data_IF_798593709418
#
_entry.id   IF_798593709418
#
_cell.length_a   1.000
_cell.length_b   1.000
_cell.length_c   1.000
_cell.angle_alpha   90.00
_cell.angle_beta   90.00
_cell.angle_gamma   90.00
#
_symmetry.space_group_name_H-M   'P 1'
#
loop_
_entity.id
_entity.type
_entity.pdbx_description
1 polymer ?
#
# COMPACT_ATOMS: atom_id res chain seq x y z
N UNK A 1 17.19 18.24 19.23
CA UNK A 1 16.97 18.53 17.73
C UNK A 1 16.26 17.16 17.62
N UNK A 2 15.08 17.96 16.87
CA UNK A 2 14.38 16.67 16.10
C UNK A 2 14.69 16.64 15.16
N UNK A 3 15.23 14.78 14.77
CA UNK A 3 16.06 14.64 13.59
C UNK A 3 14.86 14.22 12.55
N UNK A 4 15.18 14.44 11.15
CA UNK A 4 15.01 14.42 9.91
C UNK A 4 14.95 12.93 10.15
N UNK A 5 13.75 12.08 10.56
CA UNK A 5 13.86 10.24 10.52
C UNK A 5 12.42 9.74 9.37
N UNK A 6 13.14 8.59 9.18
CA UNK A 6 11.73 8.16 7.96
C UNK A 6 11.85 6.92 7.93
N UNK A 7 10.22 6.65 8.31
CA UNK A 7 9.91 4.92 8.06
C UNK A 7 9.87 4.48 6.62
N UNK A 8 11.18 3.36 6.14
CA UNK A 8 10.69 2.77 5.28
C UNK A 8 9.84 1.40 5.14
N UNK A 9 9.14 1.54 4.72
CA UNK A 9 8.14 0.10 4.23
C UNK A 9 7.79 -0.63 2.85
N UNK A 10 8.19 -1.32 3.29
CA UNK A 10 8.69 -2.59 1.88
C UNK A 10 7.25 -3.33 2.00
N UNK A 11 6.63 -3.80 0.83
CA UNK A 11 5.11 -4.49 0.63
C UNK A 11 5.71 -5.41 -0.21
N UNK A 12 5.50 -6.93 -0.05
CA UNK A 12 5.55 -8.04 -1.15
C UNK A 12 3.84 -7.94 -1.12
N UNK A 13 3.52 -7.87 -2.67
CA UNK A 13 2.15 -8.25 -3.20
C UNK A 13 1.87 -9.50 -2.61
N UNK A 14 0.53 -10.04 -2.76
CA UNK A 14 0.29 -11.50 -3.09
C UNK A 14 0.91 -12.27 -3.78
N UNK A 15 1.38 -13.21 -3.35
CA UNK A 15 2.05 -14.96 -4.58
C UNK A 15 3.51 -13.85 -4.53
N UNK A 16 4.33 -12.59 -4.24
CA UNK A 16 5.30 -12.66 -3.93
C UNK A 16 6.70 -12.59 -2.48
N UNK A 17 7.85 -12.11 -3.08
CA UNK A 17 8.45 -12.84 -1.49
C UNK A 17 8.03 -13.63 -0.39
N UNK A 18 7.40 -12.84 1.02
CA UNK A 18 6.84 -14.03 1.95
C UNK A 18 5.51 -14.03 1.71
N UNK A 19 4.44 -12.57 0.83
CA UNK A 19 3.29 -12.47 1.26
C UNK A 19 2.43 -13.81 0.54
N UNK A 20 1.78 -14.32 0.90
CA UNK A 20 0.62 -16.15 0.53
C UNK A 20 -1.19 -15.26 0.89
N UNK A 21 -1.60 -16.03 0.30
CA UNK A 21 -3.35 -15.90 -0.11
C UNK A 21 -3.51 -17.23 1.50
N UNK A 22 -4.09 -17.04 1.42
CA UNK A 22 -4.47 -18.41 2.58
C UNK A 22 -4.83 -19.38 2.60
N UNK A 23 -5.32 -19.53 1.06
CA UNK A 23 -5.76 -20.63 0.34
C UNK A 23 -4.65 -20.43 -1.30
N UNK A 24 -3.86 -21.51 -1.50
CA UNK A 24 -3.41 -20.97 -2.69
C UNK A 24 -4.45 -20.85 -4.21
N UNK A 25 -5.84 -22.07 -4.30
CA UNK A 25 -6.09 -21.83 -4.95
C UNK A 25 -6.60 -20.17 -5.26
N UNK A 26 -6.81 -19.54 -4.47
CA UNK A 26 -7.62 -17.80 -4.16
C UNK A 26 -6.66 -16.67 -4.35
N UNK A 27 -5.20 -17.33 -4.45
CA UNK A 27 -3.98 -16.65 -4.75
C UNK A 27 -4.36 -15.19 -6.45
N UNK A 28 -5.29 -15.85 -7.42
CA UNK A 28 -5.45 -15.51 -8.59
C UNK A 28 -6.30 -14.54 -8.38
N UNK A 29 -6.96 -14.38 -7.42
CA UNK A 29 -7.87 -13.22 -7.23
C UNK A 29 -7.35 -12.15 -6.92
N UNK A 30 -6.33 -11.83 -6.41
CA UNK A 30 -5.13 -10.74 -6.23
C UNK A 30 -4.36 -10.26 -7.74
N UNK A 31 -4.53 -10.86 -8.35
CA UNK A 31 -3.41 -10.38 -9.86
C UNK A 31 -3.97 -9.87 -10.79
N UNK A 32 -5.20 -9.60 -10.75
CA UNK A 32 -6.18 -8.88 -11.68
C UNK A 32 -5.58 -7.13 -11.09
N UNK A 33 -5.41 -6.34 -12.12
CA UNK A 33 -4.67 -4.86 -11.75
C UNK A 33 -5.49 -3.95 -10.92
N UNK A 34 -6.97 -3.99 -10.53
CA UNK A 34 -7.47 -3.34 -10.02
C UNK A 34 -7.78 -4.14 -8.28
N UNK A 35 -7.65 -5.53 -8.55
CA UNK A 35 -7.53 -6.31 -7.33
C UNK A 35 -6.20 -6.30 -6.17
N UNK A 36 -5.02 -6.06 -7.58
CA UNK A 36 -3.48 -6.17 -6.92
C UNK A 36 -3.14 -4.64 -6.06
N UNK A 37 -3.76 -3.59 -6.78
CA UNK A 37 -4.10 -2.56 -5.92
C UNK A 37 -5.15 -1.93 -4.97
N UNK A 38 -6.25 -2.82 -4.78
CA UNK A 38 -6.77 -2.73 -4.22
C UNK A 38 -6.28 -3.30 -2.72
N UNK A 39 -5.60 -4.39 -2.53
CA UNK A 39 -4.84 -5.47 -1.64
C UNK A 39 -3.91 -4.52 -1.12
N UNK A 40 -2.83 -4.07 -1.74
CA UNK A 40 -1.77 -3.07 -1.03
C UNK A 40 -2.31 -2.08 -0.34
N UNK A 41 -3.37 -1.56 -1.06
CA UNK A 41 -4.04 -0.17 -0.31
C UNK A 41 -4.67 -0.38 0.87
N UNK A 42 -4.94 -1.31 0.96
CA UNK A 42 -5.55 -2.01 2.38
C UNK A 42 -4.10 -2.31 3.10
N UNK A 43 -3.29 -2.76 2.85
CA UNK A 43 -2.30 -3.17 3.46
C UNK A 43 -1.57 -2.26 4.05
N UNK A 44 -0.84 -0.48 2.77
CA UNK A 44 -0.94 0.46 3.40
C UNK A 44 -1.81 1.54 4.44
N UNK A 45 -3.02 1.25 4.58
CA UNK A 45 -4.47 1.66 5.33
C UNK A 45 -3.92 0.72 6.87
N UNK A 46 -3.64 -0.59 7.06
CA UNK A 46 -3.82 -1.52 8.04
C UNK A 46 -2.49 -0.79 8.70
N UNK A 47 -1.28 -0.91 8.05
CA UNK A 47 -0.04 -0.42 8.59
C UNK A 47 0.00 1.09 9.27
N UNK A 48 -0.53 1.92 8.34
CA UNK A 48 -0.60 3.23 8.56
C UNK A 48 -1.23 3.17 10.39
N UNK A 49 -2.35 2.67 10.32
CA UNK A 49 -3.44 2.85 11.61
C UNK A 49 -2.76 2.27 12.86
N UNK A 50 -2.09 0.82 12.28
CA UNK A 50 -1.23 -0.48 13.49
C UNK A 50 -0.32 0.88 14.16
N UNK A 51 0.54 1.62 12.90
CA UNK A 51 1.52 1.91 13.63
C UNK A 51 1.14 3.55 14.03
N UNK A 52 0.52 3.92 14.11
CA UNK A 52 -0.35 4.94 14.55
C UNK A 52 0.11 5.93 13.93
N UNK A 53 0.24 6.16 12.07
CA UNK A 53 1.28 7.29 11.49
C UNK A 53 0.11 7.97 10.62
N UNK A 54 -0.86 8.42 10.80
CA UNK A 54 -2.16 8.82 10.02
C UNK A 54 -1.94 10.38 9.62
N UNK A 55 -1.16 10.93 10.51
CA UNK A 55 -0.63 12.37 10.40
C UNK A 55 0.91 12.83 9.84
N UNK A 56 1.37 11.56 9.69
CA UNK A 56 3.17 11.61 9.09
C UNK A 56 2.49 11.90 7.40
N UNK A 57 3.73 12.95 7.03
CA UNK A 57 3.79 12.89 5.09
C UNK A 57 3.93 11.48 4.82
N UNK A 58 3.17 10.96 3.62
CA UNK A 58 3.12 10.32 2.83
C UNK A 58 3.73 9.64 1.46
N UNK A 59 4.89 8.91 0.98
CA UNK A 59 4.99 9.00 -0.11
C UNK A 59 4.84 7.48 -0.51
N UNK A 60 4.93 7.17 -1.97
CA UNK A 60 4.79 6.06 -2.70
C UNK A 60 5.84 6.17 -3.57
N UNK A 61 6.84 4.86 -4.06
CA UNK A 61 7.56 4.61 -5.00
C UNK A 61 7.71 3.17 -5.10
N UNK A 62 7.98 3.29 -6.49
CA UNK A 62 7.75 2.03 -7.09
C UNK A 62 8.86 1.66 -8.63
N UNK A 63 9.24 0.49 -8.81
CA UNK A 63 9.93 0.62 -10.12
C UNK A 63 9.09 -0.15 -11.21
N UNK A 64 9.04 0.11 -12.28
CA UNK A 64 8.82 -0.94 -13.41
C UNK A 64 6.90 -1.58 -13.06
N UNK A 65 6.67 -2.15 -12.73
CA UNK A 65 5.15 -2.48 -12.72
C UNK A 65 4.64 -2.08 -11.20
N UNK A 66 5.65 -1.52 -10.30
CA UNK A 66 5.73 -0.93 -9.09
C UNK A 66 5.23 0.49 -9.25
N UNK A 67 5.95 1.34 -10.08
CA UNK A 67 5.09 2.41 -10.92
C UNK A 67 4.05 2.39 -11.09
N UNK A 68 3.11 1.26 -11.95
CA UNK A 68 1.72 1.35 -12.67
C UNK A 68 1.36 1.10 -11.11
N UNK A 69 1.80 0.84 -10.07
CA UNK A 69 0.80 0.38 -8.94
C UNK A 69 0.83 1.12 -7.67
N UNK A 70 2.09 2.54 -7.91
CA UNK A 70 2.05 3.44 -7.29
C UNK A 70 1.35 4.45 -7.92
N UNK A 71 0.90 4.85 -8.83
CA UNK A 71 0.05 5.71 -9.82
C UNK A 71 -1.24 4.60 -9.37
N UNK A 72 -1.98 4.08 -9.21
CA UNK A 72 -3.09 3.41 -9.69
C UNK A 72 -3.37 3.66 -7.77
N UNK A 73 -2.76 3.47 -6.28
CA UNK A 73 -2.75 3.80 -5.37
C UNK A 73 -2.83 5.34 -5.01
N UNK A 74 -2.54 6.38 -5.53
CA UNK A 74 -2.12 7.82 -5.84
C UNK A 74 -3.62 7.92 -5.70
N UNK A 75 -4.65 7.66 -7.06
CA UNK A 75 -6.05 8.14 -6.56
C UNK A 75 -7.00 7.71 -5.59
N UNK A 76 -6.29 6.17 -5.10
CA UNK A 76 -7.03 5.36 -4.24
C UNK A 76 -6.69 6.40 -2.57
N UNK A 77 -5.52 6.66 -2.30
CA UNK A 77 -4.93 7.58 -1.44
C UNK A 77 -6.33 8.65 -1.07
N UNK A 78 -7.14 9.27 -2.18
CA UNK A 78 -7.85 10.51 -1.53
C UNK A 78 -9.53 10.06 -1.66
N UNK A 79 -9.74 8.86 -1.67
CA UNK A 79 -11.00 8.49 -1.91
C UNK A 79 -11.31 7.26 -0.55
N UNK A 80 -10.23 6.77 0.05
CA UNK A 80 -10.36 6.08 0.68
C UNK A 80 -9.59 6.21 2.51
N UNK A 81 -8.67 6.95 2.19
CA UNK A 81 -8.13 7.74 3.39
C UNK A 81 -8.28 8.44 4.29
N UNK A 82 -9.51 9.30 4.14
CA UNK A 82 -10.08 10.17 5.16
C UNK A 82 -8.79 11.48 4.83
N UNK A 83 -8.61 12.13 4.15
CA UNK A 83 -8.01 13.11 4.54
C UNK A 83 -8.92 14.43 4.00
N UNK A 84 -9.21 15.31 4.62
CA UNK A 84 -9.74 16.20 4.84
C UNK A 84 -9.43 17.28 3.93
N UNK A 85 -10.13 17.91 3.00
CA UNK A 85 -9.56 18.79 2.34
C UNK A 85 -9.60 20.33 3.34
N UNK A 86 -8.97 20.75 3.38
CA UNK A 86 -9.16 22.25 3.84
C UNK A 86 -7.59 22.90 2.54
#
# INVERSE_FOLDING_TARGET
MAGHETDLVFIDPVSTGYSRANEEKDAKQFHGYNQDIESVGEFIRRWISDNKRWASPKYLIGESYGTTRASGLSNISNTAMGVSQW
#
